data_IF_395787843304
#
_entry.id   IF_395787843304
#
_cell.length_a   1.000
_cell.length_b   1.000
_cell.length_c   1.000
_cell.angle_alpha   90.00
_cell.angle_beta   90.00
_cell.angle_gamma   90.00
#
_symmetry.space_group_name_H-M   'P 1'
#
loop_
_entity.id
_entity.type
_entity.pdbx_description
1 polymer ?
#
# COMPACT_ATOMS: atom_id res chain seq x y z
N UNK A 1 26.56 -24.82 51.38
CA UNK A 1 25.92 -24.37 50.99
C UNK A 1 25.86 -23.12 50.40
N UNK A 2 26.81 -22.06 50.07
CA UNK A 2 26.88 -20.85 49.19
C UNK A 2 27.31 -21.24 47.49
N UNK A 3 28.07 -22.49 47.41
CA UNK A 3 27.99 -23.25 46.19
C UNK A 3 26.49 -23.83 44.86
N UNK A 4 25.98 -24.32 45.86
CA UNK A 4 24.18 -24.42 45.54
C UNK A 4 23.41 -22.85 44.89
N UNK A 5 23.85 -21.62 45.43
CA UNK A 5 23.04 -20.04 45.68
C UNK A 5 23.21 -19.34 44.36
N UNK A 6 24.85 -19.73 43.85
CA UNK A 6 24.85 -19.16 42.49
C UNK A 6 24.44 -19.79 41.43
N UNK A 7 24.26 -21.50 41.10
CA UNK A 7 24.02 -21.73 40.59
C UNK A 7 22.47 -22.15 39.62
N UNK A 8 21.51 -21.77 41.04
CA UNK A 8 20.36 -21.07 40.86
C UNK A 8 19.97 -19.73 40.41
N UNK A 9 20.93 -19.07 40.88
CA UNK A 9 21.14 -17.35 39.93
C UNK A 9 21.09 -17.68 38.51
N UNK A 10 22.13 -18.23 38.57
CA UNK A 10 22.77 -18.15 36.37
C UNK A 10 21.77 -19.33 35.87
N UNK A 11 21.08 -19.99 36.80
CA UNK A 11 19.64 -20.75 35.80
C UNK A 11 18.66 -19.93 35.93
N UNK A 12 18.25 -18.96 36.75
CA UNK A 12 17.04 -18.36 36.40
C UNK A 12 17.18 -17.19 35.84
N UNK A 13 18.94 -16.23 35.72
CA UNK A 13 19.51 -15.43 34.62
C UNK A 13 19.17 -16.39 33.07
N UNK A 14 19.25 -17.44 32.98
CA UNK A 14 19.51 -18.18 31.62
C UNK A 14 17.93 -18.23 31.17
N UNK A 15 17.01 -18.25 32.09
CA UNK A 15 15.66 -18.84 32.04
C UNK A 15 14.84 -17.48 31.51
N UNK A 16 15.34 -15.97 31.74
CA UNK A 16 15.55 -14.55 31.30
C UNK A 16 15.15 -14.53 30.10
N UNK A 17 16.31 -15.36 30.01
CA UNK A 17 16.70 -15.19 28.17
C UNK A 17 15.69 -15.63 26.93
N UNK A 18 15.30 -16.65 26.76
CA UNK A 18 14.47 -17.26 26.36
C UNK A 18 12.44 -17.56 26.09
N UNK A 19 11.78 -16.07 26.20
CA UNK A 19 10.66 -15.80 25.55
C UNK A 19 10.75 -13.92 25.22
N UNK A 20 11.66 -14.00 23.97
CA UNK A 20 10.86 -13.38 22.74
C UNK A 20 9.66 -14.11 22.41
N UNK A 21 8.53 -13.74 23.74
CA UNK A 21 6.95 -14.13 22.62
C UNK A 21 6.78 -13.92 21.55
N UNK A 22 6.80 -14.56 20.43
CA UNK A 22 6.22 -14.23 19.57
C UNK A 22 4.35 -14.28 19.41
N UNK A 23 4.07 -12.75 19.07
CA UNK A 23 2.72 -12.53 19.65
C UNK A 23 2.16 -13.23 18.07
N UNK A 24 1.20 -13.91 18.61
CA UNK A 24 0.27 -14.69 17.53
C UNK A 24 -0.89 -13.72 16.66
N UNK A 25 -0.56 -12.28 17.12
CA UNK A 25 -1.91 -11.34 16.51
C UNK A 25 -0.81 -10.07 16.30
N UNK A 26 -2.05 -9.37 15.35
CA UNK A 26 -1.39 -8.02 15.10
C UNK A 26 -2.24 -7.14 16.17
N UNK A 27 -0.98 -6.07 16.27
CA UNK A 27 -1.66 -4.79 17.40
C UNK A 27 -0.76 -3.49 16.98
N UNK A 28 -1.19 -2.59 17.33
CA UNK A 28 -1.23 -1.05 17.23
C UNK A 28 -0.03 -1.06 18.03
N UNK A 29 0.16 -1.39 19.36
CA UNK A 29 1.22 -1.27 20.48
C UNK A 29 2.00 -2.29 20.32
N UNK A 30 2.43 -2.86 19.25
CA UNK A 30 3.36 -4.25 18.96
C UNK A 30 4.85 -3.95 19.52
N UNK A 31 5.21 -2.10 19.18
CA UNK A 31 6.28 -1.50 19.00
C UNK A 31 6.73 -1.28 20.13
N UNK A 32 5.60 -0.65 21.35
CA UNK A 32 6.04 0.43 22.31
C UNK A 32 6.40 0.04 23.17
N UNK A 33 6.84 -1.16 23.62
CA UNK A 33 7.92 -1.84 24.41
C UNK A 33 9.24 -1.98 24.10
N UNK A 34 9.37 -2.25 22.90
CA UNK A 34 10.28 -2.61 22.43
C UNK A 34 10.98 -2.11 21.20
N UNK A 35 10.77 -1.50 20.67
CA UNK A 35 11.37 -0.26 20.07
C UNK A 35 10.59 1.49 20.01
N UNK A 36 9.92 2.14 21.08
CA UNK A 36 9.26 3.06 21.00
C UNK A 36 9.60 4.17 20.42
N UNK A 37 10.60 4.41 19.16
CA UNK A 37 11.36 5.13 18.56
C UNK A 37 11.13 4.74 16.59
N UNK A 38 10.36 3.44 16.82
CA UNK A 38 9.81 2.47 15.37
C UNK A 38 9.25 3.80 14.49
N UNK A 39 7.81 3.73 15.20
CA UNK A 39 6.72 4.71 14.28
C UNK A 39 7.18 6.12 14.35
N UNK A 40 7.55 7.05 15.23
CA UNK A 40 8.69 8.10 15.15
C UNK A 40 9.22 8.45 14.20
N UNK A 41 10.25 7.62 13.81
CA UNK A 41 10.92 7.53 12.87
C UNK A 41 10.43 7.00 10.98
N UNK A 42 10.02 6.03 11.24
CA UNK A 42 9.08 6.14 10.00
C UNK A 42 8.58 7.26 9.52
N UNK A 43 7.95 8.04 10.53
CA UNK A 43 7.04 9.23 9.89
C UNK A 43 8.28 9.94 9.34
N UNK A 44 9.24 10.71 10.08
CA UNK A 44 9.63 11.48 10.26
C UNK A 44 10.33 11.45 8.69
N UNK A 45 10.82 10.57 8.31
CA UNK A 45 11.42 10.18 7.04
C UNK A 45 10.41 9.87 5.99
N UNK A 46 9.26 9.67 6.25
CA UNK A 46 7.94 9.47 5.10
C UNK A 46 7.57 10.85 5.02
N UNK A 47 7.68 12.38 5.79
CA UNK A 47 7.43 13.12 6.31
C UNK A 47 8.42 14.25 5.01
N UNK A 48 9.71 13.78 5.34
CA UNK A 48 11.35 14.35 4.59
C UNK A 48 10.81 14.23 3.23
N UNK A 49 10.30 12.82 3.05
CA UNK A 49 10.03 12.66 1.55
C UNK A 49 9.28 12.45 0.87
N UNK A 50 8.10 13.19 1.15
CA UNK A 50 6.87 13.82 0.82
C UNK A 50 7.01 15.33 0.82
N UNK A 51 7.91 16.10 1.54
CA UNK A 51 7.91 17.05 1.36
C UNK A 51 9.30 17.55 0.09
N UNK A 52 9.63 16.31 0.24
CA UNK A 52 10.77 16.68 -0.97
C UNK A 52 10.02 16.13 -2.65
N UNK A 53 9.21 15.23 -2.67
CA UNK A 53 8.62 14.97 -3.78
C UNK A 53 7.19 14.39 -3.06
N UNK A 54 5.98 15.48 -3.32
CA UNK A 54 4.77 15.13 -2.96
C UNK A 54 4.24 14.10 -3.63
N UNK A 55 4.58 12.96 -4.88
CA UNK A 55 4.36 12.10 -5.29
C UNK A 55 4.30 11.00 -4.68
N UNK A 56 5.72 10.80 -3.63
CA UNK A 56 5.99 9.65 -3.05
C UNK A 56 5.02 9.47 -1.75
N UNK A 57 4.22 10.01 -1.04
CA UNK A 57 2.96 9.53 -0.39
C UNK A 57 2.29 8.80 -1.39
N UNK A 58 1.54 8.88 -2.55
CA UNK A 58 0.74 8.15 -3.50
C UNK A 58 1.71 6.65 -3.78
N UNK A 59 2.93 7.14 -4.05
CA UNK A 59 3.55 5.80 -4.53
C UNK A 59 4.04 4.62 -3.17
N UNK A 60 4.09 5.50 -1.82
CA UNK A 60 4.02 4.60 -0.94
C UNK A 60 3.10 3.94 -0.36
N UNK A 61 1.52 4.77 -0.74
CA UNK A 61 0.08 4.08 -0.27
C UNK A 61 0.05 2.54 -1.65
N UNK A 62 0.81 3.49 -2.75
CA UNK A 62 0.59 1.80 -3.83
C UNK A 62 1.58 0.73 -3.31
N UNK A 63 2.38 1.37 -2.67
CA UNK A 63 3.52 -0.02 -2.53
C UNK A 63 3.09 -0.61 -1.81
N UNK A 64 1.93 -0.25 -0.62
CA UNK A 64 1.87 -1.25 -0.03
C UNK A 64 0.43 -1.98 -0.02
N UNK A 65 -0.56 -1.39 -0.57
CA UNK A 65 -1.64 -2.01 -1.06
C UNK A 65 -0.83 -3.76 -2.76
N UNK A 66 -0.23 -3.27 -3.44
CA UNK A 66 0.53 -4.37 -4.16
C UNK A 66 1.42 -5.32 -3.16
N UNK A 67 1.79 -4.88 -2.16
CA UNK A 67 2.14 -5.56 -1.26
C UNK A 67 1.12 -6.79 -0.85
N UNK A 68 0.14 -6.33 0.04
CA UNK A 68 -1.16 -6.61 0.49
C UNK A 68 -1.60 -7.81 -0.73
N UNK A 69 -2.27 -7.63 -1.75
CA UNK A 69 -2.54 -8.12 -2.96
C UNK A 69 -1.79 -9.46 -3.29
N UNK A 70 -0.41 -9.58 -3.20
CA UNK A 70 0.22 -10.75 -3.05
C UNK A 70 0.30 -11.33 -2.16
N UNK A 71 0.31 -12.47 -2.21
CA UNK A 71 0.74 -13.60 -0.99
C UNK A 71 0.14 -12.94 0.30
N UNK A 72 -0.44 -11.69 1.10
CA UNK A 72 -0.49 -11.18 1.75
C UNK A 72 0.75 -9.85 1.78
N UNK A 73 0.15 -9.34 3.32
CA UNK A 73 1.22 -8.44 3.60
C UNK A 73 2.67 -8.33 4.48
N UNK A 74 3.44 -8.69 3.26
CA UNK A 74 4.76 -9.72 3.86
C UNK A 74 5.96 -9.26 3.43
N UNK A 75 5.52 -7.79 2.92
CA UNK A 75 6.98 -7.31 2.42
C UNK A 75 7.69 -8.14 0.83
N UNK A 76 6.63 -8.88 0.46
CA UNK A 76 7.47 -10.03 -0.48
C UNK A 76 7.80 -8.99 -1.69
N UNK A 77 7.09 -8.48 -2.13
CA UNK A 77 7.07 -7.07 -3.47
C UNK A 77 8.32 -6.23 -3.09
N UNK A 78 9.08 -6.17 -1.77
CA UNK A 78 10.45 -5.52 -2.01
C UNK A 78 11.71 -6.14 -1.99
N UNK A 79 11.76 -7.37 -2.52
CA UNK A 79 12.80 -8.51 -2.60
C UNK A 79 13.21 -8.31 -4.26
N UNK A 80 14.33 -8.26 -4.36
CA UNK A 80 15.14 -8.32 -5.81
C UNK A 80 15.42 -9.51 -6.55
N UNK A 81 15.49 -9.37 -7.35
CA UNK A 81 15.96 -10.89 -8.20
C UNK A 81 16.59 -11.55 -7.39
N UNK A 82 17.04 -13.01 -7.52
CA UNK A 82 17.96 -13.75 -7.54
C UNK A 82 18.11 -15.09 -8.07
N UNK A 83 18.78 -16.14 -7.85
CA UNK A 83 18.94 -17.22 -8.01
C UNK A 83 17.33 -17.99 -8.34
N UNK A 84 17.11 -17.88 -6.55
CA UNK A 84 16.38 -18.10 -5.88
C UNK A 84 14.42 -17.78 -6.12
N UNK A 85 14.77 -16.20 -6.33
CA UNK A 85 13.39 -15.16 -6.51
C UNK A 85 13.49 -14.75 -7.15
N UNK A 86 11.98 -14.95 -7.68
CA UNK A 86 11.69 -14.17 -8.81
C UNK A 86 10.72 -13.28 -8.92
N UNK A 87 11.46 -11.99 -8.67
CA UNK A 87 10.65 -10.72 -8.52
C UNK A 87 9.77 -10.04 -8.66
N UNK A 88 8.71 -9.43 -7.82
CA UNK A 88 7.38 -9.34 -7.95
C UNK A 88 7.71 -7.85 -8.79
N UNK A 89 8.80 -6.85 -8.46
CA UNK A 89 9.06 -6.17 -9.13
C UNK A 89 9.04 -6.39 -10.38
N UNK A 90 9.24 -6.84 -11.46
CA UNK A 90 9.25 -7.86 -12.80
C UNK A 90 7.58 -8.09 -12.98
N UNK A 91 6.67 -7.92 -12.32
CA UNK A 91 5.36 -8.23 -12.78
C UNK A 91 4.71 -7.13 -13.54
N UNK A 92 3.51 -7.34 -14.18
CA UNK A 92 3.27 -6.20 -15.03
C UNK A 92 2.93 -5.31 -14.44
N UNK A 93 2.22 -5.55 -13.21
CA UNK A 93 1.56 -4.44 -12.75
C UNK A 93 2.66 -3.12 -11.72
N UNK A 94 4.05 -4.07 -12.00
CA UNK A 94 4.65 -3.50 -10.96
C UNK A 94 5.97 -2.07 -11.88
N UNK A 95 6.75 -3.24 -13.12
CA UNK A 95 7.54 -3.11 -14.00
C UNK A 95 7.24 -1.76 -14.63
N UNK A 96 8.30 -0.66 -14.69
CA UNK A 96 7.93 0.32 -14.86
C UNK A 96 7.17 1.09 -14.10
N UNK A 97 6.72 0.95 -12.77
CA UNK A 97 5.33 1.76 -12.54
C UNK A 97 5.23 2.12 -11.03
N UNK A 98 5.52 0.54 -10.54
CA UNK A 98 5.66 1.09 -8.49
C UNK A 98 7.22 1.49 -8.47
N UNK A 99 7.14 2.06 -7.11
CA UNK A 99 8.62 2.87 -7.10
C UNK A 99 8.45 2.96 -5.64
N UNK A 100 9.88 3.85 -4.61
CA UNK A 100 10.02 4.42 -3.72
C UNK A 100 10.49 3.39 -2.68
N UNK A 101 11.28 2.54 -3.32
CA UNK A 101 11.62 1.21 -2.63
C UNK A 101 12.74 1.95 -1.84
N UNK A 102 13.67 2.97 -2.42
CA UNK A 102 14.95 3.92 -1.94
C UNK A 102 14.22 4.54 -0.61
N UNK A 103 13.12 5.17 -0.64
CA UNK A 103 12.47 5.65 0.69
C UNK A 103 12.37 4.37 1.56
N UNK A 104 11.79 3.04 1.28
CA UNK A 104 11.93 2.31 2.44
C UNK A 104 13.33 1.60 2.82
N UNK A 105 14.47 1.63 1.69
CA UNK A 105 15.51 1.01 2.56
C UNK A 105 16.27 2.35 3.97
N UNK A 106 15.71 3.73 3.44
CA UNK A 106 16.09 4.51 4.60
C UNK A 106 15.44 4.78 5.77
N UNK A 107 13.94 3.99 5.51
CA UNK A 107 13.31 3.68 6.57
C UNK A 107 13.64 2.56 7.52
N UNK A 108 14.04 1.39 6.79
CA UNK A 108 14.79 0.59 7.44
C UNK A 108 15.95 1.17 8.01
N UNK A 109 17.17 1.79 7.73
CA UNK A 109 17.70 2.11 7.80
C UNK A 109 17.89 3.10 9.11
N UNK A 110 17.15 4.11 9.05
CA UNK A 110 17.15 4.66 10.32
C UNK A 110 16.56 3.90 11.52
N UNK A 111 15.20 3.14 11.17
CA UNK A 111 14.06 2.23 12.12
C UNK A 111 15.57 1.62 13.14
N UNK A 112 16.44 0.43 12.05
CA UNK A 112 16.97 -0.34 12.78
C UNK A 112 18.18 0.34 13.60
N UNK A 113 18.74 1.50 13.08
CA UNK A 113 19.35 2.50 14.03
C UNK A 113 19.34 3.24 15.24
N UNK A 114 17.62 3.43 15.27
CA UNK A 114 16.76 4.08 16.63
C UNK A 114 16.71 3.08 17.28
N UNK A 115 16.43 1.60 16.50
CA UNK A 115 15.92 0.66 17.80
C UNK A 115 17.23 0.00 18.27
N UNK A 116 18.74 0.27 17.87
CA UNK A 116 20.10 -0.43 18.00
C UNK A 116 19.86 -1.71 17.15
N UNK A 117 19.21 -2.50 16.63
CA UNK A 117 18.92 -3.93 16.11
C UNK A 117 17.91 -4.06 15.24
N UNK A 118 17.68 -4.59 14.71
CA UNK A 118 17.10 -5.07 13.27
C UNK A 118 15.62 -5.86 14.01
N UNK A 119 14.58 -5.14 14.59
CA UNK A 119 13.08 -5.62 15.33
C UNK A 119 12.18 -5.25 14.32
N UNK A 120 11.77 -4.32 13.66
CA UNK A 120 10.64 -3.81 12.71
C UNK A 120 10.83 -4.35 12.03
N UNK A 121 10.11 -5.35 10.98
CA UNK A 121 10.02 -6.11 9.81
C UNK A 121 9.59 -5.17 8.84
N UNK A 122 9.65 -5.40 7.18
CA UNK A 122 9.65 -4.16 5.99
C UNK A 122 8.38 -4.15 6.03
N UNK A 123 7.45 -5.34 6.20
CA UNK A 123 5.83 -5.52 6.28
C UNK A 123 5.62 -4.36 6.78
N UNK A 124 5.38 -4.15 8.13
CA UNK A 124 5.18 -3.24 8.96
C UNK A 124 6.11 -2.03 8.58
N UNK A 125 6.81 -1.70 8.29
CA UNK A 125 7.68 -0.29 7.50
C UNK A 125 6.71 -0.20 6.52
N UNK A 126 6.25 -0.86 5.77
CA UNK A 126 5.62 -0.35 4.16
C UNK A 126 4.12 -0.04 5.14
N UNK A 127 2.99 -1.10 5.88
CA UNK A 127 1.91 -0.04 6.27
C UNK A 127 2.33 0.70 6.80
N UNK A 128 2.83 0.95 7.98
CA UNK A 128 2.89 2.50 8.45
C UNK A 128 3.29 3.52 7.64
N UNK A 129 4.13 3.40 6.35
CA UNK A 129 4.51 4.38 5.71
C UNK A 129 3.19 4.74 4.54
N UNK A 130 2.45 3.74 4.45
CA UNK A 130 1.17 3.94 3.60
C UNK A 130 0.36 5.04 4.27
N UNK A 131 0.19 4.74 5.74
CA UNK A 131 -0.05 5.50 6.35
C UNK A 131 -0.18 7.13 6.85
N UNK A 132 0.99 7.11 7.20
CA UNK A 132 2.26 8.06 7.35
C UNK A 132 2.00 8.99 6.18
N UNK A 133 2.01 8.74 4.47
CA UNK A 133 1.96 8.98 3.77
C UNK A 133 0.47 9.83 3.12
N UNK A 134 -0.25 9.11 3.33
CA UNK A 134 -1.74 9.59 3.67
C UNK A 134 -1.98 10.77 4.33
N UNK A 135 -1.47 10.77 5.40
CA UNK A 135 -1.66 11.83 6.36
C UNK A 135 -0.74 13.11 6.32
N UNK A 136 0.33 12.85 5.52
CA UNK A 136 0.92 14.02 5.20
C UNK A 136 0.69 14.72 3.93
N UNK A 137 -0.14 13.84 2.95
CA UNK A 137 -1.20 14.62 2.20
C UNK A 137 -3.03 15.30 2.51
N UNK A 138 -2.83 15.38 3.73
CA UNK A 138 -3.61 16.19 4.04
C UNK A 138 -5.71 14.77 4.27
N UNK A 139 -4.74 13.58 4.51
CA UNK A 139 -5.97 12.60 4.51
C UNK A 139 -6.05 12.18 6.02
N UNK A 140 -6.86 11.08 6.25
CA UNK A 140 -7.09 10.11 7.69
C UNK A 140 -6.02 9.84 8.19
N UNK A 141 -5.66 9.83 9.44
CA UNK A 141 -4.75 8.73 10.18
C UNK A 141 -5.75 7.64 10.87
N UNK A 142 -5.05 6.28 10.40
CA UNK A 142 -6.16 5.32 11.54
C UNK A 142 -4.54 4.51 12.42
N UNK A 143 -5.06 3.40 13.43
CA UNK A 143 -4.36 2.94 14.00
C UNK A 143 -3.63 1.14 12.89
N UNK A 144 -2.88 1.88 12.78
CA UNK A 144 -2.34 0.66 11.76
C UNK A 144 -2.03 -0.41 12.94
N UNK A 145 -2.47 -1.81 12.59
CA UNK A 145 -2.55 -3.31 13.09
C UNK A 145 -0.65 -3.33 12.92
N UNK A 146 0.09 -4.00 13.88
CA UNK A 146 1.47 -4.13 13.52
C UNK A 146 1.91 -5.49 14.53
N UNK A 147 3.19 -5.97 13.99
CA UNK A 147 3.63 -7.65 14.21
C UNK A 147 4.00 -8.45 12.83
N UNK A 148 3.83 -8.03 11.50
CA UNK A 148 3.74 -8.69 10.42
C UNK A 148 5.54 -8.96 10.59
N UNK A 149 5.36 -10.03 9.83
CA UNK A 149 7.36 -10.59 9.93
C UNK A 149 7.33 -10.90 7.91
N UNK A 150 8.32 -11.01 7.21
CA UNK A 150 8.68 -10.64 6.43
C UNK A 150 9.10 -11.77 5.83
N UNK A 151 8.57 -12.27 4.25
CA UNK A 151 8.37 -13.10 3.35
C UNK A 151 9.94 -13.95 3.22
N UNK A 152 10.22 -15.15 2.92
CA UNK A 152 10.96 -15.78 2.49
C UNK A 152 10.87 -15.76 0.72
N UNK A 153 10.02 -15.93 0.27
CA UNK A 153 9.63 -15.64 -1.45
C UNK A 153 8.81 -14.62 -1.52
N UNK A 154 9.28 -14.01 -3.06
CA UNK A 154 8.35 -13.05 -3.88
C UNK A 154 7.49 -14.17 -5.30
N UNK A 155 6.12 -13.65 -5.35
CA UNK A 155 5.59 -14.56 -6.37
C UNK A 155 5.14 -13.53 -7.37
N UNK A 156 5.77 -13.54 -8.36
CA UNK A 156 5.63 -12.88 -9.86
C UNK A 156 4.53 -13.01 -10.11
N UNK A 157 4.27 -14.35 -10.59
CA UNK A 157 2.90 -15.00 -11.30
C UNK A 157 1.77 -14.56 -10.73
N UNK A 158 1.75 -14.22 -9.04
CA UNK A 158 0.48 -14.39 -8.18
C UNK A 158 0.38 -12.15 -8.21
N UNK A 159 1.48 -12.28 -8.22
CA UNK A 159 1.16 -10.13 -8.79
C UNK A 159 0.54 -10.14 -10.41
N UNK A 160 0.79 -10.78 -11.16
CA UNK A 160 0.20 -11.09 -12.34
C UNK A 160 -0.95 -10.97 -12.55
N UNK A 161 -1.49 -12.06 -11.43
CA UNK A 161 -2.99 -12.43 -11.50
C UNK A 161 -3.79 -11.39 -10.56
N UNK A 162 -3.37 -11.38 -9.22
CA UNK A 162 -4.10 -10.60 -8.42
C UNK A 162 -3.93 -9.39 -8.05
N UNK A 163 -3.13 -8.74 -8.75
CA UNK A 163 -3.34 -6.82 -8.66
C UNK A 163 -3.82 -7.10 -10.12
N UNK A 164 -4.98 -6.20 -9.52
CA UNK A 164 -6.00 -5.37 -10.72
C UNK A 164 -5.42 -4.58 -11.80
N UNK A 165 -5.95 -4.93 -13.14
CA UNK A 165 -5.04 -4.43 -13.77
C UNK A 165 -6.07 -3.25 -14.15
N UNK A 166 -6.22 -1.67 -14.76
CA UNK A 166 -6.54 -0.70 -15.09
C UNK A 166 -8.26 -0.76 -16.43
N UNK A 167 -7.94 -1.85 -16.59
CA UNK A 167 -9.17 -2.16 -17.56
C UNK A 167 -10.16 -3.10 -17.21
N UNK A 168 -10.16 -3.88 -16.32
CA UNK A 168 -10.93 -4.00 -15.55
C UNK A 168 -12.56 -3.53 -15.31
N UNK A 169 -13.53 -4.40 -15.63
CA UNK A 169 -15.26 -3.89 -15.15
C UNK A 169 -15.41 -4.11 -13.74
N UNK A 170 -16.34 -3.33 -13.46
CA UNK A 170 -17.25 -3.49 -12.14
C UNK A 170 -17.25 -4.83 -11.39
N UNK A 171 -18.13 -5.74 -12.29
CA UNK A 171 -18.29 -7.20 -11.24
C UNK A 171 -17.16 -8.00 -11.94
N UNK A 172 -16.09 -7.61 -12.48
CA UNK A 172 -14.43 -8.42 -12.68
C UNK A 172 -13.46 -7.26 -11.36
N UNK A 173 -13.75 -5.95 -10.76
CA UNK A 173 -12.85 -5.41 -9.52
C UNK A 173 -13.64 -6.21 -8.44
N UNK A 174 -14.91 -6.00 -8.51
CA UNK A 174 -15.38 -6.52 -7.38
C UNK A 174 -15.12 -8.04 -6.64
N UNK A 175 -15.09 -9.25 -8.15
CA UNK A 175 -14.48 -10.48 -7.83
C UNK A 175 -12.94 -10.23 -7.04
N UNK A 176 -12.44 -9.19 -7.83
CA UNK A 176 -11.26 -9.07 -7.41
C UNK A 176 -10.46 -9.19 -5.93
N UNK A 177 -11.24 -8.23 -5.95
CA UNK A 177 -11.13 -7.90 -4.31
C UNK A 177 -11.56 -8.62 -3.13
N UNK A 178 -13.21 -9.68 -3.66
CA UNK A 178 -13.64 -10.11 -2.69
C UNK A 178 -12.92 -11.33 -2.71
N UNK A 179 -11.38 -11.92 -3.66
CA UNK A 179 -11.33 -12.89 -3.44
C UNK A 179 -9.44 -12.74 -2.15
N UNK A 180 -9.49 -11.18 -1.64
CA UNK A 180 -9.07 -11.11 -1.26
C UNK A 180 -9.33 -10.62 -0.03
N UNK A 181 -10.76 -11.42 0.58
CA UNK A 181 -11.56 -10.73 1.67
C UNK A 181 -12.14 -9.36 1.76
N UNK A 182 -12.13 -8.61 0.98
CA UNK A 182 -12.20 -7.06 0.66
C UNK A 182 -14.08 -7.31 0.00
N UNK A 183 -14.82 -5.96 0.34
CA UNK A 183 -16.28 -5.99 0.06
C UNK A 183 -16.41 -5.21 -1.03
N UNK A 184 -17.70 -4.80 -1.28
CA UNK A 184 -17.84 -3.32 -2.14
C UNK A 184 -17.20 -1.94 -1.58
N UNK A 185 -17.31 -2.40 -0.56
CA UNK A 185 -17.29 -1.00 0.25
C UNK A 185 -16.26 -0.65 0.22
N UNK A 186 -15.28 -1.70 0.86
CA UNK A 186 -13.35 -1.77 0.44
C UNK A 186 -13.32 -1.58 -0.87
N UNK A 187 -13.71 -2.08 -1.75
CA UNK A 187 -13.33 -1.17 -3.32
C UNK A 187 -13.35 0.05 -3.40
N UNK A 188 -14.47 0.70 -3.24
CA UNK A 188 -15.24 2.14 -3.50
C UNK A 188 -13.79 2.66 -2.67
N UNK A 189 -13.65 3.05 -1.49
CA UNK A 189 -13.10 3.54 -0.30
C UNK A 189 -11.76 3.26 -0.72
N UNK A 190 -10.93 2.15 -1.43
CA UNK A 190 -9.65 1.90 -0.99
C UNK A 190 -9.35 2.68 -2.84
N UNK A 191 -10.55 2.85 -3.77
CA UNK A 191 -10.24 3.24 -5.08
C UNK A 191 -9.82 4.77 -5.13
N UNK A 192 -10.63 5.14 -3.78
CA UNK A 192 -10.47 6.59 -3.39
C UNK A 192 -8.90 6.92 -3.48
N UNK A 193 -7.33 6.07 -3.08
CA UNK A 193 -6.88 5.98 -3.35
C UNK A 193 -6.28 6.81 -4.67
N UNK A 194 -6.79 6.59 -5.57
CA UNK A 194 -6.36 7.51 -6.80
C UNK A 194 -6.71 8.78 -6.83
N UNK A 195 -6.90 9.81 -5.82
CA UNK A 195 -7.01 10.87 -5.40
C UNK A 195 -6.18 11.23 -5.05
N UNK A 196 -4.80 10.69 -5.11
CA UNK A 196 -3.26 10.87 -4.92
C UNK A 196 -2.67 10.20 -6.18
N UNK A 197 -1.67 11.14 -6.83
CA UNK A 197 -0.38 10.71 -7.82
C UNK A 197 -1.05 10.57 -9.38
N UNK A 198 -0.31 9.85 -10.25
CA UNK A 198 -0.21 9.79 -11.48
C UNK A 198 -0.43 8.56 -11.98
N UNK A 199 -1.18 8.64 -13.25
CA UNK A 199 -0.86 7.14 -14.62
C UNK A 199 -0.16 7.26 -15.41
N UNK A 200 0.15 6.55 -15.50
CA UNK A 200 1.12 6.41 -17.38
C UNK A 200 -0.04 6.71 -18.43
N UNK A 201 0.44 7.21 -19.78
CA UNK A 201 -0.67 6.82 -20.91
C UNK A 201 -1.18 5.45 -21.13
N UNK A 202 -0.35 4.90 -21.27
CA UNK A 202 -0.70 3.38 -21.88
C UNK A 202 -1.71 2.88 -20.94
N UNK A 203 -1.89 3.06 -19.60
CA UNK A 203 -3.08 2.79 -18.95
C UNK A 203 -4.61 3.35 -18.99
N UNK A 204 -4.48 4.97 -19.36
CA UNK A 204 -5.77 4.88 -19.99
C UNK A 204 -6.18 5.27 -21.25
N UNK A 205 -5.24 5.30 -22.21
CA UNK A 205 -5.34 4.93 -23.45
C UNK A 205 -6.49 4.97 -24.26
N UNK A 206 -6.65 3.68 -24.02
CA UNK A 206 -7.95 2.94 -24.77
C UNK A 206 -9.36 3.63 -24.40
N UNK A 207 -8.96 3.65 -23.29
CA UNK A 207 -10.00 4.52 -22.45
C UNK A 207 -11.00 6.14 -23.34
N UNK A 208 -9.79 7.17 -23.39
CA UNK A 208 -9.77 8.21 -23.90
C UNK A 208 -9.76 8.35 -25.37
N UNK A 209 -9.82 6.98 -25.86
CA UNK A 209 -9.97 7.47 -27.64
C UNK A 209 -11.42 6.51 -27.96
N UNK A 210 -11.38 5.92 -27.59
CA UNK A 210 -12.41 4.07 -27.34
C UNK A 210 -13.45 4.28 -26.62
N UNK A 211 -13.37 4.91 -25.53
CA UNK A 211 -14.78 4.79 -24.52
C UNK A 211 -15.87 6.60 -24.69
N UNK A 212 -16.46 6.38 -25.44
CA UNK A 212 -17.44 7.50 -26.09
C UNK A 212 -18.86 7.88 -25.42
N UNK A 213 -19.37 6.74 -24.48
CA UNK A 213 -20.90 6.97 -23.75
C UNK A 213 -20.27 7.10 -22.04
N UNK A 214 -19.82 6.93 -21.53
CA UNK A 214 -18.99 7.68 -20.26
C UNK A 214 -18.03 8.08 -20.16
N UNK A 215 -17.74 8.97 -20.86
CA UNK A 215 -16.32 10.24 -20.70
C UNK A 215 -16.66 11.33 -20.74
N UNK A 216 -16.21 12.46 -20.11
CA UNK A 216 -16.52 13.71 -20.78
C UNK A 216 -15.69 14.29 -21.81
N UNK A 217 -16.42 14.71 -23.12
CA UNK A 217 -15.38 14.85 -23.87
C UNK A 217 -14.60 15.72 -24.08
N UNK A 218 -14.78 16.77 -23.45
CA UNK A 218 -13.75 17.61 -23.38
C UNK A 218 -12.71 17.23 -22.53
N UNK A 219 -12.57 16.37 -21.20
CA UNK A 219 -11.60 15.60 -20.45
C UNK A 219 -10.67 14.90 -21.70
N UNK A 220 -11.52 14.36 -21.84
CA UNK A 220 -10.93 13.06 -23.22
C UNK A 220 -10.26 13.52 -23.87
N UNK A 221 -10.55 14.63 -24.96
CA UNK A 221 -9.51 15.86 -25.69
C UNK A 221 -8.21 16.25 -24.70
N UNK A 222 -8.81 16.69 -23.56
CA UNK A 222 -7.24 17.16 -22.51
C UNK A 222 -6.41 15.96 -22.34
N UNK A 223 -6.71 15.09 -22.25
CA UNK A 223 -5.94 14.28 -22.00
C UNK A 223 -5.02 13.48 -23.24
N UNK A 224 -5.94 13.41 -24.43
CA UNK A 224 -5.21 13.08 -25.81
C UNK A 224 -4.07 14.10 -25.96
N UNK A 225 -3.60 15.43 -25.78
CA UNK A 225 -2.82 16.24 -25.76
C UNK A 225 -1.35 15.86 -25.50
N UNK A 226 -1.61 15.09 -24.74
CA UNK A 226 -0.22 14.14 -23.82
C UNK A 226 -0.31 13.05 -24.33
N UNK A 227 -1.66 12.18 -24.34
CA UNK A 227 -1.67 10.96 -23.93
C UNK A 227 -2.09 10.24 -25.53
N UNK A 228 -0.70 10.53 -26.71
CA UNK A 228 -1.13 9.99 -28.38
C UNK A 228 -1.61 8.28 -28.14
N UNK A 229 -2.20 8.36 -29.57
CA UNK A 229 -2.93 6.74 -30.21
C UNK A 229 -1.97 5.98 -30.00
N UNK A 230 -0.72 6.49 -30.47
CA UNK A 230 0.64 5.01 -30.59
C UNK A 230 1.89 6.13 -29.97
N UNK A 231 2.87 5.10 -29.17
CA UNK A 231 4.18 6.17 -28.61
C UNK A 231 3.26 6.79 -27.62
N UNK A 232 4.67 7.44 -26.28
CA UNK A 232 4.26 7.99 -25.13
C UNK A 232 3.62 7.16 -24.05
N UNK A 233 4.07 6.15 -23.93
CA UNK A 233 3.59 5.03 -23.13
C UNK A 233 3.67 5.58 -21.58
N UNK A 234 4.74 6.52 -21.27
CA UNK A 234 5.49 6.92 -20.11
C UNK A 234 5.16 8.35 -19.77
N UNK A 235 4.52 9.14 -20.46
CA UNK A 235 3.51 10.35 -20.26
C UNK A 235 2.40 10.11 -19.62
N UNK A 236 2.88 10.92 -18.32
CA UNK A 236 2.04 11.03 -17.18
C UNK A 236 0.57 11.97 -17.40
N UNK A 237 -0.52 11.33 -16.64
CA UNK A 237 -1.54 12.06 -16.59
C UNK A 237 -1.77 12.03 -14.93
N UNK A 238 -2.31 13.38 -14.06
CA UNK A 238 -2.90 12.88 -12.55
C UNK A 238 -4.65 12.31 -12.86
N UNK A 239 -4.53 11.25 -11.56
CA UNK A 239 -5.42 10.60 -11.28
C UNK A 239 -6.59 11.63 -10.74
N UNK A 240 -6.39 12.80 -10.01
CA UNK A 240 -7.38 13.93 -10.09
C UNK A 240 -6.70 15.14 -9.98
N UNK A 241 -7.34 16.30 -10.07
CA UNK A 241 -6.97 17.60 -10.33
C UNK A 241 -6.18 17.97 -8.70
N UNK A 242 -6.27 17.41 -7.82
CA UNK A 242 -5.00 17.79 -6.59
C UNK A 242 -4.74 16.51 -6.04
N UNK A 243 -3.37 15.98 -7.09
CA UNK A 243 -2.61 14.98 -7.04
C UNK A 243 -1.92 14.61 -5.54
N UNK A 244 -2.10 15.79 -5.04
CA UNK A 244 -1.21 15.55 -3.61
C UNK A 244 -1.55 16.54 -2.68
N UNK A 245 -3.05 16.07 -2.58
CA UNK A 245 -4.09 16.58 -1.68
C UNK A 245 -5.21 15.13 -1.52
N UNK A 246 -4.95 14.76 -0.28
CA UNK A 246 -6.22 13.90 -0.26
C UNK A 246 -7.31 14.47 0.06
N UNK A 247 -8.56 14.04 -0.70
CA UNK A 247 -9.58 14.61 -0.57
C UNK A 247 -10.93 14.00 -1.44
N UNK A 248 -12.28 14.42 -1.62
CA UNK A 248 -13.15 14.03 -2.61
C UNK A 248 -13.61 14.13 -4.19
N UNK A 249 -12.29 15.08 -4.60
CA UNK A 249 -12.28 15.30 -6.24
C UNK A 249 -12.50 14.02 -7.09
N UNK A 250 -11.69 13.02 -6.41
CA UNK A 250 -11.65 11.54 -6.92
C UNK A 250 -13.38 11.35 -7.45
N UNK A 251 -13.66 11.49 -6.42
CA UNK A 251 -15.43 10.88 -6.75
C UNK A 251 -16.19 12.19 -7.18
N UNK A 252 -15.84 13.33 -7.09
CA UNK A 252 -16.79 13.69 -7.13
C UNK A 252 -16.49 14.07 -9.22
N UNK A 253 -15.23 13.61 -9.62
CA UNK A 253 -14.95 13.30 -11.40
C UNK A 253 -15.69 12.22 -11.75
N UNK A 254 -16.15 11.15 -10.99
CA UNK A 254 -16.44 10.04 -11.10
C UNK A 254 -17.91 10.68 -11.55
N UNK A 255 -18.81 11.54 -11.08
CA UNK A 255 -20.13 11.79 -11.05
C UNK A 255 -20.38 12.79 -12.76
N UNK A 256 -18.89 13.39 -12.82
CA UNK A 256 -19.04 14.12 -13.92
C UNK A 256 -18.35 13.34 -15.21
N UNK A 257 -18.45 12.10 -15.13
CA UNK A 257 -17.59 11.33 -16.30
C UNK A 257 -16.25 11.34 -16.59
N UNK A 258 -15.20 12.07 -15.61
CA UNK A 258 -13.45 12.27 -15.51
C UNK A 258 -13.16 11.54 -14.94
N UNK A 259 -13.38 9.88 -14.71
CA UNK A 259 -12.38 9.41 -14.06
C UNK A 259 -11.49 8.98 -15.53
N UNK A 260 -10.03 8.97 -15.04
CA UNK A 260 -8.87 9.17 -15.34
C UNK A 260 -9.28 7.20 -16.29
N UNK A 261 -8.93 6.26 -15.12
CA UNK A 261 -8.98 4.91 -15.37
C UNK A 261 -10.14 4.47 -16.05
N UNK A 262 -10.65 3.31 -16.96
CA UNK A 262 -11.74 2.67 -16.63
C UNK A 262 -12.28 2.06 -15.78
N UNK A 263 -11.34 1.01 -14.77
CA UNK A 263 -11.49 0.39 -13.62
C UNK A 263 -12.07 1.93 -12.63
N UNK A 264 -11.59 3.36 -12.54
CA UNK A 264 -12.17 3.88 -11.73
C UNK A 264 -13.66 4.96 -12.38
N UNK A 265 -14.21 4.82 -13.71
CA UNK A 265 -15.60 5.54 -13.70
C UNK A 265 -16.19 3.95 -14.24
N UNK A 266 -16.02 2.90 -13.88
CA UNK A 266 -16.55 1.94 -13.74
C UNK A 266 -17.25 1.61 -12.44
N UNK A 267 -16.72 2.50 -11.67
CA UNK A 267 -17.69 2.91 -9.75
C UNK A 267 -18.59 3.30 -9.98
N UNK A 268 -19.27 4.27 -10.84
CA UNK A 268 -20.35 5.30 -11.31
C UNK A 268 -20.77 4.85 -12.77
N UNK A 269 -21.22 3.83 -13.01
CA UNK A 269 -21.76 3.72 -14.70
C UNK A 269 -23.70 3.47 -14.17
N UNK A 270 -24.16 3.08 -13.18
CA UNK A 270 -25.63 3.01 -13.21
C UNK A 270 -25.24 1.37 -12.38
N UNK A 271 -24.28 1.32 -11.60
CA UNK A 271 -24.23 -0.02 -10.92
C UNK A 271 -24.44 0.45 -9.66
N UNK A 272 -24.11 -0.84 -8.61
CA UNK A 272 -24.85 -0.89 -7.08
C UNK A 272 -23.42 -0.01 -6.12
N UNK A 273 -22.67 0.59 -7.22
CA UNK A 273 -21.25 1.15 -6.16
C UNK A 273 -21.52 2.23 -6.31
N UNK A 274 -22.46 3.24 -7.14
CA UNK A 274 -23.35 4.21 -7.56
C UNK A 274 -23.45 5.13 -6.41
N UNK A 275 -23.99 4.45 -5.54
CA UNK A 275 -24.27 5.28 -3.78
C UNK A 275 -23.36 5.64 -3.13
N UNK A 276 -22.33 4.86 -3.47
CA UNK A 276 -21.23 4.87 -2.33
C UNK A 276 -20.61 6.48 -2.72
N UNK A 277 -20.09 6.18 -4.05
CA UNK A 277 -19.56 7.07 -4.89
C UNK A 277 -20.27 8.72 -4.65
N UNK A 278 -21.60 8.33 -4.62
CA UNK A 278 -22.47 10.09 -4.56
C UNK A 278 -21.99 10.19 -2.60
N UNK A 279 -22.22 9.55 -1.91
CA UNK A 279 -21.35 10.09 -0.56
C UNK A 279 -20.34 10.40 -0.46
N UNK A 280 -19.02 9.78 -1.12
CA UNK A 280 -17.77 10.30 -0.80
C UNK A 280 -17.94 11.44 -1.96
N UNK A 281 -18.31 11.61 -2.76
CA UNK A 281 -18.09 12.73 -3.37
C UNK A 281 -18.76 14.37 -2.68
N UNK A 282 -19.41 14.06 -1.60
CA UNK A 282 -19.89 15.36 -0.70
C UNK A 282 -20.09 14.76 0.87
N UNK A 283 -19.15 13.74 1.10
CA UNK A 283 -18.86 14.12 2.69
C UNK A 283 -17.49 13.19 2.62
N UNK A 284 -16.02 14.07 3.07
CA UNK A 284 -15.32 13.77 2.82
C UNK A 284 -14.87 13.30 4.45
N UNK A 285 -15.74 13.46 5.40
CA UNK A 285 -15.40 12.60 6.82
C UNK A 285 -16.05 10.88 6.51
N UNK A 286 -17.30 10.85 5.94
CA UNK A 286 -17.47 9.42 5.84
C UNK A 286 -16.17 8.71 4.66
N UNK A 287 -15.91 9.21 3.79
CA UNK A 287 -14.75 8.54 3.01
C UNK A 287 -13.90 8.39 3.63
N UNK A 288 -13.12 9.70 4.28
CA UNK A 288 -11.89 9.25 5.09
C UNK A 288 -12.00 8.17 6.49
N UNK A 289 -13.27 8.08 6.64
CA UNK A 289 -13.42 6.81 7.97
C UNK A 289 -13.77 5.35 7.22
N UNK A 290 -14.27 5.70 6.03
CA UNK A 290 -14.59 4.15 5.43
C UNK A 290 -13.27 3.51 4.48
N UNK A 291 -12.30 4.65 4.26
CA UNK A 291 -10.79 4.59 3.65
C UNK A 291 -10.05 3.87 4.66
N UNK A 292 -10.05 4.66 6.08
CA UNK A 292 -9.20 4.10 7.22
C UNK A 292 -9.81 2.89 7.24
N UNK A 293 -10.76 2.43 7.94
CA UNK A 293 -11.65 1.14 7.59
C UNK A 293 -11.03 -0.17 6.79
N UNK A 294 -11.17 0.41 5.49
CA UNK A 294 -10.17 -0.84 4.57
C UNK A 294 -8.86 -0.65 4.48
N UNK A 295 -8.47 0.04 4.93
CA UNK A 295 -6.44 0.12 4.79
C UNK A 295 -6.63 -0.73 6.06
N UNK A 296 -7.14 -0.75 6.94
CA UNK A 296 -7.01 -1.51 8.22
C UNK A 296 -7.41 -3.07 7.63
N UNK A 297 -8.16 -3.43 6.75
CA UNK A 297 -8.85 -4.56 6.97
C UNK A 297 -7.85 -5.10 5.50
N UNK A 298 -7.26 -4.46 4.68
CA UNK A 298 -6.45 -4.72 3.18
C UNK A 298 -4.63 -5.13 4.15
N UNK A 299 -4.63 -4.11 5.43
CA UNK A 299 -3.21 -4.70 6.04
C UNK A 299 -3.32 -5.97 6.82
N UNK A 300 -4.30 -6.26 6.85
CA UNK A 300 -4.83 -8.01 7.82
C UNK A 300 -4.80 -8.93 6.57
N UNK A 301 -4.42 -8.43 5.31
CA UNK A 301 -4.69 -9.77 4.10
C UNK A 301 -3.44 -10.75 4.43
N UNK A 302 -3.62 -12.48 5.14
CA UNK A 302 -3.23 -13.14 5.62
C UNK A 302 -1.34 -13.15 5.77
N UNK A 303 -1.46 -12.13 7.16
CA UNK A 303 -0.12 -11.85 7.60
C UNK A 303 0.58 -12.51 8.12
N UNK A 304 2.04 -13.03 7.71
CA UNK A 304 3.02 -13.46 8.75
C UNK A 304 3.31 -13.36 10.02
N UNK A 305 2.55 -14.07 10.56
CA UNK A 305 3.27 -13.73 12.49
C UNK A 305 4.11 -14.59 13.05
N UNK A 306 4.06 -14.57 14.38
CA UNK A 306 4.96 -15.78 15.50
C UNK A 306 6.10 -15.85 14.83
N UNK A 307 6.36 -17.40 14.64
CA UNK A 307 7.32 -17.73 13.60
C UNK A 307 7.51 -17.92 12.58
N UNK A 308 6.52 -17.13 11.84
CA UNK A 308 6.22 -17.48 10.33
C UNK A 308 7.20 -16.16 9.74
N UNK A 309 7.95 -16.69 8.86
CA UNK A 309 8.82 -15.35 7.95
C UNK A 309 9.95 -15.10 8.97
N UNK A 310 10.71 -13.96 8.28
CA UNK A 310 11.58 -13.20 9.11
C UNK A 310 11.83 -11.63 9.57
N UNK A 311 12.34 -11.20 10.29
CA UNK A 311 12.59 -9.57 10.43
C UNK A 311 14.01 -9.48 9.51
N UNK A 312 14.04 -9.23 8.61
CA UNK A 312 14.85 -8.71 7.55
C UNK A 312 15.84 -7.87 7.60
N UNK A 313 16.95 -7.73 8.08
CA UNK A 313 18.10 -6.78 8.14
C UNK A 313 17.79 -5.94 6.68
N UNK A 314 17.66 -5.80 5.55
CA UNK A 314 17.83 -5.44 4.51
C UNK A 314 16.92 -5.91 3.39
N UNK A 315 15.33 -5.13 3.49
CA UNK A 315 14.48 -5.20 2.59
C UNK A 315 14.22 -5.69 1.63
N UNK A 316 15.59 -5.75 0.83
CA UNK A 316 15.81 -6.13 -0.93
C UNK A 316 16.28 -7.89 -0.72
N UNK A 317 16.48 -8.48 0.15
CA UNK A 317 16.93 -9.77 0.56
C UNK A 317 16.16 -10.74 1.71
N UNK A 318 16.32 -11.70 1.34
CA UNK A 318 16.92 -12.84 2.82
C UNK A 318 17.72 -12.68 3.43
N UNK A 319 17.50 -12.68 4.94
CA UNK A 319 18.69 -13.28 5.93
C UNK A 319 19.65 -13.96 5.19
#
# INVERSE_FOLDING_TARGET
MAKNSFIFLHVLVMFSLSSMAFSNYLSAYFYDFVCPEALPTIKRVVEDAVKQERRMGASLLRLHFHDCFVQGCDASILLDQTETIDSEKTARANNNSIRGFEVIDQIKSEVDKACGHPIVSCADIVAVAARDSVVALGGPTWEVQLGRRDSTTANRTMANNDIPPPFLDLPALINNFKNQGLDEKDLVALSGGHTLGFAQCFTFRDRIYNETNNIDSTFASQRQADCPRSGGDSNFASLDPTPALFDSEYFRNLLCNKGLLHSDQALFSGGKTDNLVQIYSTNLGTFAKDFAESMIKMGNIKPLIGNQGQIRVNCRKVN
#
